data_IF_466931968198
#
_entry.id   IF_466931968198
#
_cell.length_a   1.000
_cell.length_b   1.000
_cell.length_c   1.000
_cell.angle_alpha   90.00
_cell.angle_beta   90.00
_cell.angle_gamma   90.00
#
_symmetry.space_group_name_H-M   'P 1'
#
loop_
_entity.id
_entity.type
_entity.pdbx_description
1 polymer ?
#
# COMPACT_ATOMS: atom_id res chain seq x y z
N UNK A 1 -1.71 -13.50 -41.08
CA UNK A 1 -0.48 -13.34 -42.28
C UNK A 1 -0.24 -15.34 -41.91
N UNK A 2 0.25 -16.04 -43.18
CA UNK A 2 -0.01 -17.31 -43.32
C UNK A 2 1.69 -17.78 -43.86
N UNK A 3 1.98 -18.43 -43.03
CA UNK A 3 3.73 -19.03 -43.63
C UNK A 3 3.34 -20.05 -44.87
N UNK A 4 4.39 -19.23 -46.11
CA UNK A 4 4.49 -20.34 -46.98
C UNK A 4 5.80 -19.73 -47.56
N UNK A 5 6.45 -21.32 -47.58
CA UNK A 5 8.18 -21.45 -48.51
C UNK A 5 9.15 -20.54 -47.66
N UNK A 6 9.37 -20.62 -46.43
CA UNK A 6 10.13 -20.31 -45.42
C UNK A 6 10.02 -18.50 -44.93
N UNK A 7 8.64 -17.86 -45.81
CA UNK A 7 8.33 -16.67 -45.20
C UNK A 7 6.97 -16.27 -44.49
N UNK A 8 6.60 -15.50 -44.08
CA UNK A 8 5.37 -14.97 -43.52
C UNK A 8 4.95 -13.82 -44.84
N UNK A 9 3.27 -14.47 -45.36
CA UNK A 9 2.80 -14.10 -46.18
C UNK A 9 1.53 -13.18 -46.12
N UNK A 10 0.89 -12.14 -46.31
CA UNK A 10 -0.21 -11.41 -46.04
C UNK A 10 -1.38 -12.21 -46.90
N UNK A 11 -2.11 -12.88 -45.87
CA UNK A 11 -3.24 -13.95 -47.26
C UNK A 11 -4.84 -12.07 -47.66
N UNK A 12 -4.38 -11.98 -48.25
CA UNK A 12 -5.41 -10.66 -49.46
C UNK A 12 -4.40 -10.23 -50.55
N UNK A 13 -3.41 -10.10 -50.64
CA UNK A 13 -2.67 -8.94 -51.75
C UNK A 13 -2.53 -10.01 -53.34
N UNK A 14 -3.61 -10.28 -54.14
CA UNK A 14 -3.38 -10.15 -55.80
C UNK A 14 -2.56 -9.37 -55.97
N UNK A 15 -1.71 -9.83 -57.09
CA UNK A 15 -0.94 -8.54 -58.22
C UNK A 15 -0.14 -8.09 -57.02
N UNK A 16 1.03 -7.64 -56.89
CA UNK A 16 2.27 -7.00 -57.15
C UNK A 16 3.79 -7.36 -56.09
N UNK A 17 4.76 -7.23 -57.46
CA UNK A 17 6.12 -7.73 -56.91
C UNK A 17 6.56 -6.63 -55.27
N UNK A 18 6.04 -7.04 -54.12
CA UNK A 18 6.45 -6.32 -53.08
C UNK A 18 7.40 -6.95 -53.00
N UNK A 19 8.46 -5.55 -53.09
CA UNK A 19 10.25 -5.50 -52.76
C UNK A 19 9.95 -5.74 -51.29
N UNK A 20 10.92 -7.11 -51.33
CA UNK A 20 11.61 -7.63 -49.89
C UNK A 20 11.16 -6.40 -48.87
N UNK A 21 10.26 -6.83 -47.87
CA UNK A 21 10.14 -6.91 -46.29
C UNK A 21 10.42 -8.16 -45.84
N UNK A 22 11.32 -8.16 -45.31
CA UNK A 22 11.38 -9.14 -44.01
C UNK A 22 10.69 -9.17 -43.30
N UNK A 23 9.89 -10.13 -43.19
CA UNK A 23 8.48 -10.78 -42.66
C UNK A 23 8.87 -10.67 -41.40
N UNK A 24 9.00 -9.94 -40.13
CA UNK A 24 9.22 -10.48 -38.81
C UNK A 24 8.79 -11.32 -37.99
N UNK A 25 9.32 -12.50 -38.27
CA UNK A 25 8.63 -13.84 -37.59
C UNK A 25 9.52 -14.01 -36.31
N UNK A 26 8.99 -14.77 -35.18
CA UNK A 26 9.49 -14.97 -33.80
C UNK A 26 10.18 -16.80 -34.04
N UNK A 27 11.47 -16.53 -33.94
CA UNK A 27 11.91 -18.24 -33.11
C UNK A 27 11.71 -18.66 -31.83
N UNK A 28 10.64 -19.37 -31.90
CA UNK A 28 10.56 -20.23 -30.65
C UNK A 28 11.71 -21.30 -30.76
N UNK A 29 12.08 -21.62 -29.46
CA UNK A 29 12.47 -22.54 -28.86
C UNK A 29 11.98 -23.64 -28.26
N UNK A 30 12.47 -25.45 -28.57
CA UNK A 30 11.63 -25.95 -27.77
C UNK A 30 11.04 -25.99 -26.47
N UNK A 31 12.05 -25.29 -25.73
CA UNK A 31 11.61 -25.05 -24.05
C UNK A 31 10.19 -23.93 -24.32
N UNK A 32 9.77 -23.36 -25.38
CA UNK A 32 8.93 -21.89 -25.67
C UNK A 32 7.44 -22.08 -25.65
N UNK A 33 7.27 -23.83 -26.62
CA UNK A 33 5.80 -24.03 -27.10
C UNK A 33 5.84 -25.58 -26.76
N UNK A 34 4.04 -25.82 -26.83
CA UNK A 34 3.91 -26.69 -26.91
C UNK A 34 2.93 -27.00 -28.28
N UNK A 35 2.74 -28.41 -28.51
CA UNK A 35 2.17 -28.48 -29.95
C UNK A 35 0.63 -29.08 -29.52
N UNK A 36 -0.04 -29.02 -29.46
CA UNK A 36 -1.62 -29.80 -28.80
C UNK A 36 -1.75 -31.24 -30.44
N UNK A 37 -2.43 -31.78 -29.40
CA UNK A 37 -2.58 -33.13 -30.53
C UNK A 37 -3.09 -32.87 -31.98
N UNK A 38 -3.84 -31.64 -31.80
CA UNK A 38 -5.20 -31.32 -32.85
C UNK A 38 -3.70 -29.92 -33.82
N UNK A 39 -2.75 -29.75 -33.26
CA UNK A 39 -1.32 -29.86 -34.29
C UNK A 39 -1.65 -27.82 -33.89
N UNK A 40 -2.18 -27.39 -33.21
CA UNK A 40 -2.57 -26.78 -32.82
C UNK A 40 -0.67 -26.24 -31.58
N UNK A 41 -0.01 -24.93 -32.33
CA UNK A 41 1.38 -24.11 -30.88
C UNK A 41 0.49 -23.43 -30.16
N UNK A 42 1.37 -23.48 -29.11
CA UNK A 42 0.49 -22.95 -27.74
C UNK A 42 2.24 -22.36 -27.11
N UNK A 43 2.23 -21.25 -26.78
CA UNK A 43 3.70 -20.54 -26.63
C UNK A 43 3.08 -20.92 -24.88
N UNK A 44 4.34 -20.85 -24.48
CA UNK A 44 4.45 -21.37 -23.38
C UNK A 44 4.69 -20.16 -22.01
N UNK A 45 5.15 -19.24 -21.93
CA UNK A 45 5.29 -17.87 -21.90
C UNK A 45 4.21 -17.14 -21.61
N UNK A 46 3.05 -17.16 -22.54
CA UNK A 46 1.97 -16.49 -22.91
C UNK A 46 0.69 -17.25 -22.73
N UNK A 47 0.59 -18.23 -23.05
CA UNK A 47 -0.49 -19.36 -23.70
C UNK A 47 -1.34 -19.36 -24.46
N UNK A 48 -0.35 -18.36 -25.56
CA UNK A 48 -1.46 -18.00 -27.16
C UNK A 48 -1.25 -19.14 -28.07
N UNK A 49 -2.34 -18.98 -28.84
CA UNK A 49 -2.13 -20.41 -29.27
C UNK A 49 -2.31 -20.16 -30.97
N UNK A 50 -1.50 -20.76 -31.46
CA UNK A 50 -0.93 -20.73 -33.29
C UNK A 50 -1.74 -21.71 -33.95
N UNK A 51 -3.49 -21.37 -35.23
CA UNK A 51 -3.27 -22.58 -35.68
C UNK A 51 -2.38 -23.07 -36.28
N UNK A 52 -2.52 -24.08 -37.50
CA UNK A 52 -0.86 -25.16 -37.86
C UNK A 52 -0.75 -24.11 -38.89
N UNK A 53 -1.55 -23.32 -39.82
CA UNK A 53 -1.52 -22.64 -40.91
C UNK A 53 -0.36 -21.25 -40.46
N UNK A 54 -0.65 -20.97 -39.48
CA UNK A 54 0.07 -19.33 -38.88
C UNK A 54 1.59 -20.06 -38.38
N UNK A 55 2.21 -21.13 -38.26
CA UNK A 55 3.86 -21.23 -38.09
C UNK A 55 4.23 -22.62 -39.12
N UNK A 56 5.67 -22.49 -38.86
CA UNK A 56 6.32 -23.90 -39.67
C UNK A 56 7.46 -24.02 -38.76
N UNK A 57 7.70 -25.49 -39.14
CA UNK A 57 8.30 -26.39 -37.94
C UNK A 57 10.15 -25.92 -38.91
N UNK A 58 11.12 -25.67 -37.97
CA UNK A 58 12.21 -25.64 -38.65
C UNK A 58 12.95 -27.08 -38.94
N UNK A 59 13.33 -27.65 -40.07
CA UNK A 59 13.77 -28.92 -39.97
C UNK A 59 15.26 -29.69 -39.66
N UNK A 60 15.40 -28.13 -39.12
CA UNK A 60 17.09 -28.49 -38.79
C UNK A 60 16.90 -28.33 -37.17
N UNK A 61 16.64 -27.19 -36.60
CA UNK A 61 16.72 -26.64 -35.33
C UNK A 61 16.04 -26.64 -33.88
N UNK A 62 14.89 -28.09 -34.41
CA UNK A 62 14.05 -28.05 -33.50
C UNK A 62 12.84 -26.82 -32.64
N UNK A 63 13.23 -26.24 -33.64
CA UNK A 63 12.49 -24.51 -33.29
C UNK A 63 11.33 -24.08 -34.57
N UNK A 64 10.68 -23.50 -33.85
CA UNK A 64 9.20 -23.21 -34.90
C UNK A 64 9.54 -21.64 -34.83
N UNK A 65 9.11 -21.20 -36.24
CA UNK A 65 8.87 -19.81 -36.42
C UNK A 65 7.35 -19.61 -36.98
N UNK A 66 7.13 -18.29 -36.26
CA UNK A 66 6.02 -17.79 -35.89
C UNK A 66 5.58 -16.59 -36.58
N UNK A 67 4.59 -16.17 -37.33
CA UNK A 67 4.68 -15.36 -38.19
C UNK A 67 4.03 -13.94 -37.33
N UNK A 68 4.73 -12.32 -37.00
CA UNK A 68 4.44 -11.72 -36.08
C UNK A 68 4.15 -10.18 -36.97
N UNK A 69 2.39 -9.32 -36.56
CA UNK A 69 2.78 -8.67 -37.49
C UNK A 69 3.40 -7.22 -36.31
N UNK A 70 4.46 -7.03 -36.89
CA UNK A 70 5.26 -6.09 -36.07
C UNK A 70 4.56 -4.46 -36.48
N UNK A 71 4.27 -4.52 -37.89
CA UNK A 71 3.71 -3.82 -38.76
C UNK A 71 2.19 -2.84 -37.47
N UNK A 72 1.54 -4.07 -36.79
CA UNK A 72 0.34 -3.45 -36.47
C UNK A 72 1.12 -3.03 -35.05
N UNK A 73 1.00 -1.23 -34.79
CA UNK A 73 0.69 -0.49 -33.82
C UNK A 73 -0.32 -1.53 -33.09
N UNK A 74 0.08 -2.63 -31.92
CA UNK A 74 -0.23 -2.55 -31.15
C UNK A 74 -0.16 -1.03 -30.30
N UNK A 75 -1.19 -0.42 -30.26
CA UNK A 75 -1.54 0.67 -29.00
C UNK A 75 -1.53 -0.15 -28.23
N UNK A 76 -0.40 -0.78 -27.56
CA UNK A 76 -0.63 -1.98 -26.38
C UNK A 76 -1.00 -0.90 -25.41
N UNK A 77 -2.17 -1.01 -24.68
CA UNK A 77 -2.59 -0.73 -23.18
C UNK A 77 -1.91 -1.52 -22.26
N UNK A 78 -0.69 -1.80 -22.71
CA UNK A 78 0.44 -2.18 -21.69
C UNK A 78 0.85 -0.75 -20.83
N UNK A 79 1.05 -1.07 -19.60
CA UNK A 79 1.29 0.09 -18.72
C UNK A 79 3.06 -0.33 -19.57
N UNK A 80 3.73 0.38 -20.52
CA UNK A 80 5.22 0.59 -20.57
C UNK A 80 5.92 1.17 -19.38
N UNK A 81 6.21 0.44 -18.10
CA UNK A 81 6.80 1.44 -16.82
C UNK A 81 7.90 1.30 -16.85
N UNK A 82 7.83 2.52 -17.76
CA UNK A 82 9.96 2.97 -18.44
C UNK A 82 9.93 3.99 -17.31
N UNK A 83 10.39 3.66 -15.39
CA UNK A 83 10.56 4.57 -14.93
C UNK A 83 11.53 5.23 -14.81
N UNK A 84 12.20 6.30 -14.88
CA UNK A 84 13.45 7.23 -14.94
C UNK A 84 14.24 6.35 -13.68
N UNK A 85 15.45 6.44 -14.00
CA UNK A 85 16.64 5.55 -12.98
C UNK A 85 16.52 6.30 -11.86
N UNK A 86 16.23 8.22 -12.09
CA UNK A 86 15.46 9.15 -10.80
C UNK A 86 14.39 8.95 -10.10
N UNK A 87 13.24 8.46 -10.35
CA UNK A 87 12.04 8.10 -10.26
C UNK A 87 12.16 6.82 -9.41
N UNK A 88 13.12 6.00 -10.10
CA UNK A 88 13.29 4.12 -9.17
C UNK A 88 14.07 4.42 -8.39
N UNK A 89 15.23 5.63 -8.00
CA UNK A 89 16.11 5.74 -6.69
C UNK A 89 15.48 6.96 -5.81
N UNK A 90 14.58 7.89 -6.15
CA UNK A 90 13.46 8.41 -5.43
C UNK A 90 12.85 7.70 -4.61
N UNK A 91 11.54 6.66 -5.11
CA UNK A 91 11.30 5.85 -4.61
C UNK A 91 11.75 4.82 -3.58
N UNK A 92 12.68 4.78 -3.92
CA UNK A 92 13.98 4.10 -2.95
C UNK A 92 14.10 4.73 -1.33
N UNK A 93 14.60 5.42 -1.57
CA UNK A 93 14.84 6.55 -0.87
C UNK A 93 13.78 6.89 -0.09
N UNK A 94 12.29 7.16 -0.79
CA UNK A 94 11.09 7.83 0.14
C UNK A 94 10.54 6.93 0.60
N UNK A 95 10.15 5.51 0.07
CA UNK A 95 9.97 4.28 1.05
C UNK A 95 10.89 4.12 2.10
N UNK A 96 12.23 3.81 1.90
CA UNK A 96 13.02 3.83 3.21
C UNK A 96 12.72 4.26 4.10
N UNK A 97 12.36 5.56 4.18
CA UNK A 97 12.28 6.67 5.37
C UNK A 97 10.70 6.65 5.93
N UNK A 98 10.05 6.21 4.69
CA UNK A 98 8.70 6.04 5.44
C UNK A 98 8.40 4.65 6.37
N UNK A 99 9.72 3.65 5.77
CA UNK A 99 9.03 2.49 6.72
C UNK A 99 9.89 2.90 8.22
N UNK A 100 10.90 3.43 7.81
CA UNK A 100 11.74 3.68 9.53
C UNK A 100 10.58 5.12 10.38
N UNK A 101 9.67 5.92 9.43
CA UNK A 101 8.66 6.45 10.53
C UNK A 101 7.60 6.00 10.60
N UNK A 102 7.23 4.60 10.18
CA UNK A 102 6.24 3.90 10.51
C UNK A 102 6.51 2.82 11.60
N UNK A 103 7.83 2.33 11.60
CA UNK A 103 8.48 1.62 12.97
C UNK A 103 8.84 2.26 13.78
N UNK A 104 8.95 3.55 13.12
CA UNK A 104 9.33 4.54 15.33
C UNK A 104 7.89 4.92 15.58
N UNK A 105 7.13 5.32 14.78
CA UNK A 105 5.66 5.69 15.27
C UNK A 105 4.81 4.57 15.85
N UNK A 106 5.02 2.97 15.21
CA UNK A 106 5.01 2.02 15.99
C UNK A 106 5.41 1.75 17.41
N UNK A 107 6.67 1.87 17.58
CA UNK A 107 7.22 2.08 18.93
C UNK A 107 7.13 2.89 20.02
N UNK A 108 6.58 3.92 19.62
CA UNK A 108 6.89 4.83 20.68
C UNK A 108 5.12 4.72 20.94
N UNK A 109 3.91 4.54 20.50
CA UNK A 109 2.74 3.93 20.50
C UNK A 109 2.52 2.72 21.73
N UNK A 110 3.10 1.62 20.92
CA UNK A 110 3.15 0.46 22.40
C UNK A 110 4.40 0.80 23.34
N UNK A 111 5.39 2.13 23.34
CA UNK A 111 5.84 2.09 25.03
C UNK A 111 5.01 3.09 25.61
N UNK A 112 3.90 3.61 25.42
CA UNK A 112 3.44 4.22 26.03
C UNK A 112 1.57 3.95 26.05
N UNK A 113 1.23 3.78 27.16
CA UNK A 113 0.02 2.66 27.23
C UNK A 113 -1.04 3.82 26.86
N UNK A 114 -0.88 5.21 27.34
CA UNK A 114 -1.66 6.26 27.22
C UNK A 114 -2.02 6.58 26.15
N UNK A 115 -1.17 5.85 24.44
CA UNK A 115 -1.56 6.06 23.34
C UNK A 115 -2.24 4.86 22.61
N UNK A 116 -1.87 3.66 23.65
CA UNK A 116 -2.88 2.88 22.98
C UNK A 116 -4.26 2.23 23.00
N UNK A 117 -5.05 3.62 23.05
CA UNK A 117 -6.41 3.79 22.70
C UNK A 117 -7.06 3.80 21.41
N UNK A 118 -8.25 3.46 20.92
CA UNK A 118 -8.66 3.18 19.42
C UNK A 118 -8.19 3.60 18.67
N UNK A 119 -7.77 5.11 18.64
CA UNK A 119 -7.28 5.81 17.44
C UNK A 119 -5.99 5.38 17.86
N UNK A 120 -5.35 5.48 18.28
CA UNK A 120 -3.61 5.10 18.42
C UNK A 120 -3.75 3.27 17.93
N UNK A 121 -4.57 2.65 17.90
CA UNK A 121 -4.89 1.34 17.89
C UNK A 121 -5.00 1.03 16.01
N UNK A 122 -5.71 2.30 15.12
CA UNK A 122 -6.02 2.49 14.38
C UNK A 122 -4.86 2.88 13.48
N UNK A 123 -3.85 4.10 14.06
CA UNK A 123 -2.58 4.22 13.20
C UNK A 123 -1.80 3.21 13.53
N UNK A 124 -1.68 2.41 14.29
CA UNK A 124 -0.43 1.41 14.72
C UNK A 124 -0.95 0.23 13.32
N UNK A 125 -2.60 0.07 13.15
CA UNK A 125 -2.66 -0.89 12.53
C UNK A 125 -2.50 -0.33 10.74
N UNK A 126 -2.52 1.24 10.38
CA UNK A 126 -2.01 2.02 8.87
C UNK A 126 -0.37 1.67 9.03
N UNK A 127 -0.06 1.93 10.08
CA UNK A 127 1.80 1.77 9.62
C UNK A 127 1.89 0.28 9.42
N UNK A 128 1.29 -0.51 10.26
CA UNK A 128 1.78 -2.01 9.47
C UNK A 128 1.17 -2.63 8.21
N UNK A 129 0.27 -1.76 7.82
CA UNK A 129 -0.29 -2.44 6.42
C UNK A 129 0.73 -1.80 5.73
N UNK A 130 1.08 -0.15 5.62
CA UNK A 130 2.07 0.71 5.13
C UNK A 130 3.51 0.14 4.98
N UNK A 131 3.84 -0.33 5.98
CA UNK A 131 5.44 -0.86 6.17
C UNK A 131 5.22 -2.74 5.03
N UNK A 132 3.82 -3.14 5.19
CA UNK A 132 3.95 -4.56 4.30
C UNK A 132 3.70 -3.80 2.74
N UNK A 133 3.03 -3.31 3.11
CA UNK A 133 2.96 -2.94 1.07
C UNK A 133 4.38 -2.32 0.57
N UNK A 134 4.88 -1.73 1.37
CA UNK A 134 6.38 -0.76 0.94
C UNK A 134 7.66 -2.00 1.43
N UNK A 135 6.83 -2.68 2.02
CA UNK A 135 8.09 -3.72 1.60
C UNK A 135 7.99 -5.27 0.68
N UNK A 136 6.86 -4.71 0.00
CA UNK A 136 6.39 -5.72 -1.34
C UNK A 136 6.61 -4.85 -2.21
N UNK A 137 6.79 -3.72 -2.40
CA UNK A 137 6.62 -2.92 -3.58
C UNK A 137 8.69 -2.86 -3.79
N UNK A 138 9.23 -3.00 -2.59
CA UNK A 138 10.66 -2.65 -2.42
C UNK A 138 11.33 -4.52 -3.17
N UNK A 139 10.82 -5.55 -2.48
CA UNK A 139 11.21 -6.59 -2.52
C UNK A 139 11.22 -7.53 -4.04
N UNK A 140 9.69 -6.87 -4.33
CA UNK A 140 9.10 -7.05 -5.50
C UNK A 140 9.68 -7.03 -6.88
N UNK A 141 10.31 -6.19 -7.80
CA UNK A 141 11.66 -5.93 -8.87
C UNK A 141 12.79 -7.56 -8.17
N UNK A 142 13.15 -8.05 -7.25
CA UNK A 142 13.75 -8.88 -6.96
C UNK A 142 13.58 -10.09 -7.64
N UNK A 143 12.32 -9.98 -7.55
CA UNK A 143 11.40 -11.50 -8.00
C UNK A 143 11.06 -11.55 -8.91
N UNK A 144 11.08 -10.45 -9.99
CA UNK A 144 10.96 -10.57 -11.77
C UNK A 144 10.90 -11.87 -12.68
N UNK A 145 12.54 -12.05 -11.69
CA UNK A 145 13.07 -13.22 -12.71
C UNK A 145 11.79 -15.15 -12.38
N UNK A 146 11.20 -14.58 -11.23
CA UNK A 146 10.26 -16.05 -10.84
C UNK A 146 8.89 -15.43 -10.97
N UNK A 147 8.49 -15.86 -12.52
CA UNK A 147 6.71 -15.50 -12.17
C UNK A 147 6.06 -15.61 -11.33
N UNK A 148 5.90 -16.33 -10.22
CA UNK A 148 5.16 -16.71 -9.19
C UNK A 148 5.21 -16.27 -8.34
N UNK A 149 7.18 -15.78 -8.03
CA UNK A 149 7.35 -14.81 -6.92
C UNK A 149 6.77 -13.65 -7.24
N UNK A 150 6.82 -12.63 -8.50
CA UNK A 150 6.31 -11.24 -8.95
C UNK A 150 4.84 -11.29 -8.61
N UNK A 151 4.42 -12.69 -9.38
CA UNK A 151 2.71 -12.04 -9.08
C UNK A 151 2.39 -12.47 -7.85
N UNK A 152 2.73 -13.02 -6.84
CA UNK A 152 2.38 -13.13 -5.18
C UNK A 152 3.08 -11.78 -4.65
N UNK A 153 3.79 -11.32 -5.15
CA UNK A 153 3.97 -9.92 -4.39
C UNK A 153 3.50 -8.82 -5.31
N UNK A 154 2.85 -8.87 -6.37
CA UNK A 154 1.99 -7.86 -6.60
C UNK A 154 0.90 -8.11 -6.59
N UNK A 155 0.05 -9.28 -6.06
CA UNK A 155 -1.16 -9.51 -5.03
C UNK A 155 -1.27 -8.53 -3.88
N UNK A 156 0.10 -9.36 -3.22
CA UNK A 156 0.04 -8.86 -1.62
C UNK A 156 0.42 -6.90 -1.91
N UNK A 157 0.94 -6.59 -2.51
CA UNK A 157 1.20 -5.19 -2.78
C UNK A 157 0.24 -4.48 -2.43
N UNK A 158 -0.84 -5.05 -4.18
CA UNK A 158 -2.18 -4.48 -4.25
C UNK A 158 -3.42 -4.67 -2.71
N UNK A 159 -3.19 -5.51 -1.92
CA UNK A 159 -4.08 -5.88 -1.05
C UNK A 159 -3.55 -5.13 0.61
N UNK A 160 -2.45 -4.96 0.35
CA UNK A 160 -1.89 -4.16 2.20
C UNK A 160 -1.88 -2.44 1.37
N UNK A 161 -1.49 -1.90 0.30
CA UNK A 161 -2.68 -0.23 -0.01
C UNK A 161 -3.94 -0.76 0.41
N UNK A 162 -4.53 -1.52 -0.60
CA UNK A 162 -5.90 -1.50 -0.12
C UNK A 162 -6.31 -1.20 1.53
N UNK A 163 -5.49 -2.49 2.28
CA UNK A 163 -5.81 -2.37 3.65
C UNK A 163 -5.50 -0.50 4.59
N UNK A 164 -4.19 -0.68 3.84
CA UNK A 164 -4.09 0.96 4.36
C UNK A 164 -5.03 2.13 4.13
N UNK A 165 -5.71 2.08 3.01
CA UNK A 165 -7.06 3.24 2.50
C UNK A 165 -8.31 2.58 3.40
N UNK A 166 -8.72 1.70 3.15
CA UNK A 166 -9.55 1.03 4.50
C UNK A 166 -9.04 1.93 5.73
N UNK A 167 -7.69 1.54 6.10
CA UNK A 167 -8.06 2.26 7.68
C UNK A 167 -7.69 3.75 7.77
N UNK A 168 -7.30 4.44 6.61
CA UNK A 168 -7.63 5.79 6.29
C UNK A 168 -8.87 6.21 6.42
N UNK A 169 -9.82 5.58 5.94
CA UNK A 169 -11.26 5.68 5.76
C UNK A 169 -11.76 5.51 7.72
N UNK A 170 -11.24 4.16 8.35
CA UNK A 170 -11.55 3.89 9.81
C UNK A 170 -11.31 4.89 10.47
N UNK A 171 -10.20 5.76 10.33
CA UNK A 171 -9.57 7.02 10.60
C UNK A 171 -10.70 8.38 10.90
N UNK A 172 -11.27 8.37 9.51
CA UNK A 172 -12.14 9.20 9.01
C UNK A 172 -13.30 8.70 9.84
N UNK A 173 -14.09 7.70 10.11
CA UNK A 173 -15.23 7.33 10.85
C UNK A 173 -14.96 7.41 11.92
N UNK A 174 -13.71 6.94 12.79
CA UNK A 174 -13.86 6.56 14.00
C UNK A 174 -13.68 8.74 15.05
N UNK A 175 -12.71 9.67 13.84
CA UNK A 175 -12.97 10.81 14.09
C UNK A 175 -14.53 11.55 14.12
N UNK A 176 -15.05 11.03 13.02
CA UNK A 176 -16.88 11.57 13.03
C UNK A 176 -17.55 10.79 14.13
N UNK A 177 -17.41 9.54 14.78
CA UNK A 177 -18.35 9.06 15.92
C UNK A 177 -18.14 9.55 16.52
N UNK A 178 -16.32 9.62 17.16
CA UNK A 178 -16.14 10.33 18.34
C UNK A 178 -16.84 12.04 18.64
N UNK A 179 -16.75 12.38 17.67
CA UNK A 179 -17.89 13.88 17.35
C UNK A 179 -19.30 14.04 17.65
N UNK A 180 -19.84 12.87 17.07
CA UNK A 180 -21.27 12.62 17.02
C UNK A 180 -21.69 11.54 18.50
N UNK A 181 -20.79 11.29 18.82
CA UNK A 181 -21.02 10.47 20.20
C UNK A 181 -21.07 10.85 21.18
N UNK A 182 -19.93 11.79 21.29
CA UNK A 182 -20.18 13.10 22.56
C UNK A 182 -21.27 13.62 22.56
N UNK A 183 -21.67 13.86 21.62
CA UNK A 183 -23.27 14.73 21.58
C UNK A 183 -24.16 14.01 21.95
N UNK A 184 -24.24 12.61 22.12
CA UNK A 184 -24.99 12.03 21.98
C UNK A 184 -25.51 10.78 23.77
N UNK A 185 -23.86 11.07 24.39
CA UNK A 185 -23.88 10.80 25.53
C UNK A 185 -24.24 9.45 26.31
N UNK A 186 -23.94 8.62 24.91
CA UNK A 186 -24.45 7.15 24.90
C UNK A 186 -22.63 6.38 25.82
N UNK A 187 -23.34 5.02 26.07
CA UNK A 187 -21.77 4.35 26.53
C UNK A 187 -21.81 3.55 25.67
N UNK A 188 -20.46 2.94 24.61
CA UNK A 188 -20.42 1.87 23.66
C UNK A 188 -19.51 1.22 24.00
N UNK A 189 -19.41 0.03 24.01
CA UNK A 189 -18.18 -0.97 24.12
C UNK A 189 -16.71 -0.73 23.25
N UNK A 190 -15.92 -0.11 23.84
CA UNK A 190 -15.00 0.10 23.14
C UNK A 190 -13.98 -1.06 22.64
N UNK A 191 -14.30 -2.53 23.34
CA UNK A 191 -13.62 -3.28 22.45
C UNK A 191 -14.21 -4.03 21.31
N UNK A 192 -15.60 -3.46 21.51
CA UNK A 192 -16.33 -4.04 20.30
C UNK A 192 -16.50 -3.27 18.82
N UNK A 193 -16.22 -2.07 19.20
CA UNK A 193 -15.74 -0.95 18.11
C UNK A 193 -14.91 -1.31 17.22
N UNK A 194 -13.67 -1.42 17.69
CA UNK A 194 -11.93 -1.72 17.16
C UNK A 194 -12.43 -3.19 16.58
N UNK A 195 -13.02 -4.14 16.68
CA UNK A 195 -13.40 -5.50 16.06
C UNK A 195 -13.91 -5.59 14.69
N UNK A 196 -15.57 -4.44 15.11
CA UNK A 196 -16.02 -4.34 13.72
C UNK A 196 -15.21 -2.79 12.97
N UNK A 197 -14.54 -2.32 13.04
CA UNK A 197 -13.30 -1.83 12.42
C UNK A 197 -12.17 -2.56 12.05
N UNK A 198 -11.89 -4.03 12.31
CA UNK A 198 -10.68 -4.92 11.47
C UNK A 198 -11.37 -5.49 10.20
N UNK A 199 -12.82 -5.68 10.96
CA UNK A 199 -13.85 -7.01 9.85
C UNK A 199 -13.86 -6.22 8.94
N UNK A 200 -14.38 -4.52 9.05
CA UNK A 200 -14.69 -3.62 7.94
C UNK A 200 -13.33 -3.92 6.73
N UNK A 201 -12.05 -3.08 7.67
CA UNK A 201 -10.72 -3.28 6.69
C UNK A 201 -10.76 -4.51 6.03
N UNK A 202 -10.62 -5.54 6.41
CA UNK A 202 -10.14 -6.90 5.81
C UNK A 202 -11.11 -7.22 4.71
N UNK A 203 -12.44 -7.06 5.30
CA UNK A 203 -13.53 -7.70 4.15
C UNK A 203 -13.12 -6.62 3.09
N UNK A 204 -13.33 -5.31 3.21
CA UNK A 204 -13.79 -3.90 1.96
C UNK A 204 -12.03 -4.38 1.02
N UNK A 205 -10.73 -4.52 2.00
CA UNK A 205 -9.96 -4.63 1.17
C UNK A 205 -9.82 -6.38 0.14
N UNK A 206 -10.21 -6.89 0.78
CA UNK A 206 -10.50 -8.14 0.38
C UNK A 206 -11.09 -8.59 -1.44
N UNK A 207 -12.41 -7.42 -1.35
CA UNK A 207 -13.24 -7.98 -2.70
C UNK A 207 -12.65 -7.52 -3.29
N UNK A 208 -11.95 -6.31 -4.12
CA UNK A 208 -11.82 -5.92 -4.74
C UNK A 208 -10.24 -6.96 -5.75
N UNK A 209 -9.52 -7.24 -4.60
CA UNK A 209 -8.21 -8.32 -4.21
C UNK A 209 -8.80 -9.82 -4.94
N UNK A 210 -9.81 -10.02 -4.56
CA UNK A 210 -10.34 -11.50 -4.91
C UNK A 210 -11.25 -11.53 -6.27
N UNK A 211 -11.68 -10.85 -6.60
CA UNK A 211 -12.38 -10.40 -7.72
C UNK A 211 -11.44 -10.02 -8.88
N UNK A 212 -10.19 -9.59 -8.86
CA UNK A 212 -8.98 -9.11 -9.70
C UNK A 212 -8.21 -10.58 -10.15
N UNK A 213 -7.83 -11.22 -8.83
CA UNK A 213 -6.87 -12.65 -8.85
C UNK A 213 -8.34 -13.86 -9.58
N UNK A 214 -9.42 -13.54 -9.70
CA UNK A 214 -10.54 -14.45 -10.06
C UNK A 214 -10.45 -14.02 -11.70
N UNK A 215 -10.43 -12.77 -12.31
CA UNK A 215 -10.55 -12.73 -13.48
C UNK A 215 -9.41 -12.48 -13.90
N UNK A 216 -8.25 -13.00 -13.29
CA UNK A 216 -6.63 -13.70 -13.78
C UNK A 216 -6.54 -14.62 -14.23
N UNK A 217 -7.36 -15.52 -13.71
CA UNK A 217 -7.14 -17.02 -13.41
C UNK A 217 -7.90 -17.52 -14.64
N UNK A 218 -9.48 -16.55 -14.80
CA UNK A 218 -10.70 -17.21 -15.72
C UNK A 218 -10.23 -16.83 -16.93
N UNK A 219 -9.25 -15.89 -17.60
CA UNK A 219 -9.55 -14.59 -18.82
C UNK A 219 -11.01 -14.36 -19.29
N UNK A 220 -12.04 -14.50 -18.50
CA UNK A 220 -13.40 -14.11 -19.23
C UNK A 220 -13.73 -13.04 -19.89
N UNK A 221 -13.19 -11.86 -19.35
CA UNK A 221 -12.80 -10.14 -19.67
C UNK A 221 -11.24 -10.00 -19.93
N UNK A 222 -11.11 -10.07 -21.20
CA UNK A 222 -9.64 -9.92 -21.41
C UNK A 222 -9.24 -8.12 -21.13
N UNK A 223 -10.03 -7.38 -21.71
CA UNK A 223 -9.65 -6.35 -21.29
C UNK A 223 -9.81 -5.34 -19.58
N UNK A 224 -10.29 -6.11 -18.98
CA UNK A 224 -10.19 -6.34 -17.41
C UNK A 224 -9.13 -7.27 -16.53
N UNK A 225 -8.62 -7.92 -17.54
CA UNK A 225 -7.33 -9.13 -16.68
C UNK A 225 -5.94 -8.34 -16.06
N UNK A 226 -6.52 -8.40 -14.70
CA UNK A 226 -4.80 -7.16 -14.50
C UNK A 226 -3.14 -7.99 -14.78
N UNK A 227 -2.86 -9.26 -15.22
CA UNK A 227 -1.67 -9.89 -15.83
C UNK A 227 -0.95 -9.62 -14.79
N UNK A 228 -1.24 -10.04 -13.40
CA UNK A 228 -0.22 -9.82 -12.58
C UNK A 228 1.04 -9.98 -12.51
N UNK A 229 2.10 -9.85 -12.68
CA UNK A 229 3.17 -10.07 -12.46
C UNK A 229 3.80 -10.57 -13.95
N UNK A 230 3.21 -9.65 -15.07
CA UNK A 230 3.88 -9.97 -16.46
C UNK A 230 4.50 -8.69 -16.71
N UNK A 231 5.84 -8.78 -16.86
CA UNK A 231 6.40 -7.87 -17.27
C UNK A 231 6.92 -6.94 -16.05
N UNK A 232 6.63 -6.94 -15.04
CA UNK A 232 6.48 -6.46 -13.81
C UNK A 232 5.93 -6.85 -12.82
N UNK A 233 6.45 -6.43 -11.68
CA UNK A 233 5.60 -7.41 -10.56
C UNK A 233 4.14 -6.56 -9.60
N UNK A 234 3.66 -5.62 -10.95
CA UNK A 234 2.21 -5.50 -10.37
C UNK A 234 1.41 -5.27 -11.53
N UNK A 235 0.35 -4.56 -11.38
CA UNK A 235 -0.49 -4.68 -12.58
C UNK A 235 0.18 -4.09 -14.07
N UNK A 236 0.07 -4.77 -14.90
CA UNK A 236 0.38 -4.96 -16.27
C UNK A 236 -0.21 -3.99 -17.01
N UNK A 237 -2.19 -4.42 -16.91
CA UNK A 237 -3.29 -3.74 -17.70
C UNK A 237 -3.51 -2.22 -17.04
N UNK A 238 -3.62 -1.05 -17.49
CA UNK A 238 -4.20 0.23 -17.30
C UNK A 238 -5.62 0.25 -16.28
N UNK A 239 -6.44 -0.86 -17.54
CA UNK A 239 -7.96 -0.70 -17.23
C UNK A 239 -8.24 -1.56 -16.12
N UNK A 240 -7.53 -2.62 -15.37
CA UNK A 240 -7.65 -3.77 -14.89
C UNK A 240 -6.94 -2.70 -13.31
N UNK A 241 -5.61 -1.72 -13.43
CA UNK A 241 -5.55 -0.99 -12.11
C UNK A 241 -6.08 -0.07 -11.57
N UNK A 242 -6.84 0.71 -12.64
CA UNK A 242 -8.01 1.56 -12.73
C UNK A 242 -9.11 1.17 -11.84
N UNK A 243 -9.70 -0.22 -12.45
CA UNK A 243 -10.94 -0.49 -11.60
C UNK A 243 -10.75 -1.23 -10.41
N UNK A 244 -9.84 -2.01 -10.35
CA UNK A 244 -9.77 -3.01 -9.01
C UNK A 244 -8.43 -1.98 -7.85
N UNK A 245 -7.88 -1.25 -8.31
CA UNK A 245 -7.17 -0.65 -7.38
C UNK A 245 -7.95 1.01 -7.28
N UNK A 246 -7.67 2.06 -8.58
CA UNK A 246 -8.33 3.26 -8.93
C UNK A 246 -9.26 3.42 -7.91
N UNK A 247 -10.77 2.99 -8.35
CA UNK A 247 -11.96 2.83 -8.40
C UNK A 247 -12.43 2.74 -6.73
N UNK A 248 -11.60 1.34 -6.35
CA UNK A 248 -11.80 1.71 -4.47
C UNK A 248 -11.08 2.42 -3.94
N UNK A 249 -9.83 2.87 -4.00
CA UNK A 249 -9.13 3.90 -3.65
C UNK A 249 -10.17 5.37 -3.69
N UNK A 250 -10.19 5.93 -4.87
CA UNK A 250 -10.98 6.70 -5.51
C UNK A 250 -12.43 6.99 -4.12
N UNK A 251 -13.28 5.83 -4.25
CA UNK A 251 -14.35 5.54 -3.46
C UNK A 251 -13.98 5.97 -1.62
N UNK A 252 -12.68 5.34 -1.53
CA UNK A 252 -12.55 5.80 0.04
C UNK A 252 -11.81 6.78 0.18
N UNK A 253 -11.09 7.86 -0.55
CA UNK A 253 -11.08 9.05 -0.79
C UNK A 253 -12.55 10.49 -0.82
N UNK A 254 -13.54 9.61 -1.50
CA UNK A 254 -14.55 10.65 -1.97
C UNK A 254 -15.18 10.79 -0.29
N UNK A 255 -15.49 9.27 0.68
CA UNK A 255 -16.07 9.24 1.40
C UNK A 255 -15.09 9.54 2.92
N UNK A 256 -13.31 9.58 2.88
CA UNK A 256 -13.09 10.27 3.67
C UNK A 256 -13.40 12.10 3.64
N UNK A 257 -13.28 12.85 2.54
CA UNK A 257 -13.94 14.07 2.10
C UNK A 257 -15.10 14.49 2.78
N UNK A 258 -16.16 13.48 2.62
CA UNK A 258 -17.74 13.63 3.04
C UNK A 258 -17.53 13.83 4.66
N UNK A 259 -17.00 12.64 5.39
CA UNK A 259 -16.98 12.17 6.44
C UNK A 259 -15.85 13.27 7.66
N UNK A 260 -14.91 14.01 6.66
CA UNK A 260 -14.70 15.06 7.25
C UNK A 260 -15.36 16.61 7.28
N UNK A 261 -15.92 16.83 5.92
CA UNK A 261 -16.58 18.12 6.12
C UNK A 261 -17.69 17.81 7.24
N UNK A 262 -18.41 16.45 7.57
CA UNK A 262 -19.57 16.19 8.45
C UNK A 262 -19.14 16.60 10.01
N UNK A 263 -17.90 15.98 9.91
CA UNK A 263 -17.29 15.98 11.12
C UNK A 263 -16.77 17.66 11.64
N UNK A 264 -16.10 18.68 10.60
CA UNK A 264 -15.59 19.63 10.63
C UNK A 264 -17.29 20.51 11.06
N UNK A 265 -18.58 20.56 10.56
CA UNK A 265 -19.59 21.15 10.78
C UNK A 265 -20.46 20.77 12.11
N UNK A 266 -20.21 19.33 12.41
CA UNK A 266 -20.83 19.15 14.05
C UNK A 266 -19.56 19.59 15.08
N UNK A 267 -18.49 20.36 14.70
CA UNK A 267 -17.54 20.78 15.49
C UNK A 267 -17.73 21.88 15.49
N UNK A 268 -18.19 22.92 14.46
CA UNK A 268 -18.94 24.43 14.29
C UNK A 268 -19.20 24.47 14.99
N UNK A 269 -20.74 23.86 14.84
CA UNK A 269 -21.88 23.78 15.15
C UNK A 269 -22.24 23.58 16.94
N UNK A 270 -21.02 22.32 17.47
CA UNK A 270 -20.83 22.85 18.93
C UNK A 270 -20.77 23.49 19.79
N UNK A 271 -19.14 24.17 19.04
CA UNK A 271 -18.80 25.68 19.28
C UNK A 271 -19.37 26.75 19.65
N UNK A 272 -20.12 26.89 18.53
CA UNK A 272 -21.13 28.00 18.27
C UNK A 272 -22.36 27.80 19.45
N UNK A 273 -23.10 26.65 19.88
CA UNK A 273 -23.65 26.48 20.77
C UNK A 273 -23.32 26.36 22.16
N UNK A 274 -21.89 26.59 22.42
CA UNK A 274 -21.07 26.97 23.84
C UNK A 274 -21.19 25.62 24.71
N UNK A 275 -21.54 24.48 23.66
CA UNK A 275 -21.42 23.17 24.63
C UNK A 275 -20.29 22.96 24.52
N UNK A 276 -19.37 22.53 25.66
CA UNK A 276 -17.96 22.30 25.69
C UNK A 276 -18.23 20.60 25.38
N UNK A 277 -17.70 20.18 24.82
CA UNK A 277 -18.10 18.70 24.14
C UNK A 277 -16.57 18.60 24.62
N UNK A 278 -15.78 19.12 23.63
CA UNK A 278 -14.41 18.95 23.50
C UNK A 278 -13.26 19.57 24.74
N UNK A 279 -12.16 18.53 25.30
CA UNK A 279 -10.69 19.30 25.79
C UNK A 279 -10.18 19.81 24.30
N UNK A 280 -9.43 20.44 25.14
CA UNK A 280 -8.20 21.06 23.76
C UNK A 280 -7.47 19.96 23.10
N UNK A 281 -7.22 18.73 24.27
CA UNK A 281 -6.20 17.76 23.52
C UNK A 281 -7.34 16.90 21.89
N UNK A 282 -8.91 17.11 22.37
CA UNK A 282 -9.36 16.21 21.04
C UNK A 282 -9.38 17.23 20.14
N UNK A 283 -8.97 18.61 20.48
CA UNK A 283 -9.47 19.44 19.08
C UNK A 283 -8.01 19.44 18.52
N UNK A 284 -6.86 19.21 19.28
CA UNK A 284 -5.35 18.87 18.74
C UNK A 284 -5.03 17.97 17.58
N UNK A 285 -5.47 16.58 18.32
CA UNK A 285 -5.67 15.73 17.67
C UNK A 285 -6.95 15.70 16.49
N UNK A 286 -8.00 16.02 16.60
CA UNK A 286 -8.82 16.12 15.48
C UNK A 286 -7.44 17.01 14.44
N UNK A 287 -7.31 18.32 14.59
CA UNK A 287 -6.77 18.95 13.87
C UNK A 287 -5.33 18.38 12.82
N UNK A 288 -4.81 17.44 13.52
CA UNK A 288 -3.56 16.25 12.76
C UNK A 288 -4.45 15.39 11.86
N UNK A 289 -5.14 14.62 12.42
CA UNK A 289 -5.85 13.54 11.66
C UNK A 289 -6.57 14.53 10.23
N UNK A 290 -7.26 15.38 10.56
CA UNK A 290 -7.70 16.44 8.55
C UNK A 290 -6.58 16.61 8.26
N UNK A 291 -5.20 17.23 8.72
CA UNK A 291 -4.65 17.56 8.17
C UNK A 291 -3.38 16.47 6.80
N UNK A 292 -3.46 15.06 7.95
CA UNK A 292 -2.70 14.37 7.65
C UNK A 292 -3.65 13.32 6.64
N UNK A 293 -5.09 13.43 6.76
CA UNK A 293 -6.28 13.40 5.42
C UNK A 293 -5.81 14.22 4.41
N UNK A 294 -5.93 15.33 4.39
CA UNK A 294 -5.85 16.37 3.29
C UNK A 294 -4.31 15.99 2.64
N UNK A 295 -3.49 15.98 3.25
CA UNK A 295 -1.97 15.38 2.75
C UNK A 295 -1.87 14.13 1.84
N UNK A 296 -3.10 13.24 2.27
CA UNK A 296 -3.07 11.82 1.71
C UNK A 296 -4.30 12.08 0.74
N UNK A 297 -4.85 12.86 0.65
CA UNK A 297 -5.94 12.76 -0.43
C UNK A 297 -5.13 13.45 -1.47
N UNK A 298 -4.39 14.63 -1.55
CA UNK A 298 -3.70 15.39 -2.57
C UNK A 298 -2.75 14.54 -3.21
N UNK A 299 -2.24 13.53 -2.18
CA UNK A 299 -1.04 12.73 -2.81
C UNK A 299 -1.59 11.73 -4.23
N UNK A 300 -3.07 11.17 -3.26
CA UNK A 300 -3.53 10.10 -4.36
C UNK A 300 -4.12 11.25 -5.70
N UNK A 301 -4.81 11.97 -5.65
CA UNK A 301 -4.95 13.28 -6.44
C UNK A 301 -3.99 13.11 -7.60
N UNK A 302 -2.78 13.73 -7.50
CA UNK A 302 -2.33 13.85 -8.32
C UNK A 302 -1.52 12.15 -9.21
N UNK A 303 -1.86 11.39 -8.24
CA UNK A 303 -1.68 9.95 -8.87
C UNK A 303 -3.25 9.76 -9.96
N UNK A 304 -4.15 10.12 -9.95
CA UNK A 304 -5.38 10.17 -10.85
C UNK A 304 -4.89 11.38 -12.11
N UNK A 305 -4.01 12.65 -11.85
CA UNK A 305 -4.08 13.37 -12.73
C UNK A 305 -2.55 12.92 -13.45
N UNK A 306 -2.10 11.78 -13.32
CA UNK A 306 -0.61 11.41 -14.05
C UNK A 306 -1.47 10.78 -15.30
N UNK A 307 -2.06 9.88 -15.16
CA UNK A 307 -2.53 9.42 -16.50
C UNK A 307 -3.38 10.14 -17.54
N UNK A 308 -4.25 11.43 -17.01
CA UNK A 308 -4.99 12.43 -17.98
C UNK A 308 -3.83 13.62 -18.43
N UNK A 309 -2.87 13.92 -17.92
CA UNK A 309 -1.93 15.04 -18.19
C UNK A 309 -0.58 14.76 -18.70
N UNK A 310 0.02 13.16 -18.35
CA UNK A 310 1.16 12.85 -18.46
C UNK A 310 2.41 14.04 -18.66
N UNK A 311 2.12 14.58 -17.51
CA UNK A 311 3.03 15.53 -17.24
C UNK A 311 4.50 15.05 -16.01
N UNK A 312 5.56 15.33 -16.29
CA UNK A 312 6.66 14.67 -15.20
C UNK A 312 6.67 14.98 -14.01
N UNK A 313 6.65 17.05 -14.25
CA UNK A 313 6.17 17.29 -12.64
C UNK A 313 4.90 16.82 -11.58
N UNK A 314 3.74 16.28 -12.38
CA UNK A 314 2.80 15.57 -11.74
C UNK A 314 2.86 14.34 -11.15
N UNK A 315 3.87 13.31 -11.95
CA UNK A 315 4.55 12.05 -11.48
C UNK A 315 5.24 11.90 -10.45
N UNK A 316 6.77 13.36 -10.65
CA UNK A 316 7.39 13.31 -9.55
C UNK A 316 6.85 13.76 -8.00
N UNK A 317 5.60 14.48 -8.22
CA UNK A 317 4.99 14.95 -6.98
C UNK A 317 4.00 14.15 -6.56
N UNK A 318 3.76 13.23 -7.35
CA UNK A 318 2.78 11.97 -6.47
C UNK A 318 3.65 10.73 -6.03
N UNK A 319 5.10 10.36 -6.61
CA UNK A 319 6.05 9.58 -6.27
C UNK A 319 6.23 10.02 -4.39
N UNK A 320 6.87 11.79 -4.82
CA UNK A 320 7.20 12.27 -3.39
C UNK A 320 6.13 11.66 -2.37
N UNK A 321 5.30 12.33 -2.48
CA UNK A 321 3.62 12.32 -1.18
C UNK A 321 3.52 11.07 -1.33
N UNK A 322 3.63 9.97 -2.22
CA UNK A 322 3.19 8.88 -1.75
C UNK A 322 4.18 8.03 -1.00
N UNK A 323 5.42 8.12 -1.45
CA UNK A 323 6.27 7.17 -1.04
C UNK A 323 6.83 7.51 0.26
N UNK A 324 6.54 9.08 1.14
CA UNK A 324 6.84 9.77 2.19
C UNK A 324 5.72 9.55 2.94
N UNK A 325 4.38 9.14 2.71
CA UNK A 325 3.27 8.93 3.54
C UNK A 325 3.52 8.64 5.32
N UNK A 326 4.54 7.23 4.80
CA UNK A 326 4.63 7.05 6.63
C UNK A 326 5.25 7.93 7.19
N UNK A 327 6.69 8.52 6.92
CA UNK A 327 7.30 9.72 6.94
C UNK A 327 6.15 10.77 7.57
N UNK A 328 5.32 11.57 6.83
CA UNK A 328 4.24 12.22 7.11
C UNK A 328 3.63 11.68 8.56
N UNK A 329 3.18 10.64 8.94
CA UNK A 329 2.58 9.87 9.82
C UNK A 329 3.55 10.13 11.30
N UNK A 330 4.58 9.66 10.91
CA UNK A 330 5.30 9.45 11.87
C UNK A 330 6.04 11.62 12.31
N UNK A 331 5.41 12.07 11.73
CA UNK A 331 5.65 13.63 11.92
C UNK A 331 4.73 14.41 12.37
N UNK A 332 3.35 13.68 11.78
CA UNK A 332 1.81 13.82 12.87
C UNK A 332 1.19 13.46 13.69
N UNK A 333 1.92 12.02 14.14
CA UNK A 333 1.41 11.79 15.49
C UNK A 333 2.27 11.96 16.64
N UNK A 334 3.66 11.62 16.03
CA UNK A 334 5.02 11.08 16.97
C UNK A 334 5.74 12.90 17.49
N UNK A 335 5.97 13.49 16.53
CA UNK A 335 6.35 14.69 16.64
C UNK A 335 5.32 15.84 17.29
N UNK A 336 4.65 15.39 18.10
CA UNK A 336 3.39 16.53 18.59
C UNK A 336 4.19 16.96 19.95
N UNK A 337 4.03 18.15 20.41
CA UNK A 337 4.17 18.56 21.76
C UNK A 337 4.09 17.71 22.86
N UNK A 338 3.01 17.13 22.85
CA UNK A 338 2.29 16.11 23.79
C UNK A 338 3.17 14.93 24.29
N UNK A 339 3.39 14.27 23.06
CA UNK A 339 4.22 13.00 22.48
C UNK A 339 5.50 13.16 23.00
N UNK A 340 6.28 14.04 22.05
CA UNK A 340 7.55 14.56 22.25
C UNK A 340 7.98 14.53 24.09
N UNK A 341 7.00 15.27 24.91
CA UNK A 341 6.72 15.59 26.24
C UNK A 341 6.79 14.46 27.07
N UNK A 342 5.88 13.43 26.85
CA UNK A 342 5.48 11.83 27.20
C UNK A 342 7.24 11.26 27.22
N UNK A 343 7.99 11.41 25.67
CA UNK A 343 9.50 11.21 25.67
C UNK A 343 10.54 11.89 26.59
N UNK A 344 10.23 13.08 26.66
CA UNK A 344 11.51 13.82 27.33
C UNK A 344 10.94 13.82 28.92
N UNK A 345 10.15 13.10 29.59
CA UNK A 345 9.21 12.72 30.55
C UNK A 345 10.08 11.71 30.99
N UNK A 346 10.01 10.42 30.58
CA UNK A 346 10.47 9.28 30.09
C UNK A 346 11.77 9.32 30.47
N UNK A 347 12.39 10.10 29.06
CA UNK A 347 13.53 10.19 29.34
C UNK A 347 14.91 10.85 30.74
N UNK A 348 13.94 11.02 31.04
CA UNK A 348 14.51 12.01 31.96
C UNK A 348 14.58 11.69 33.70
N UNK A 349 13.39 10.52 33.34
CA UNK A 349 13.03 9.55 34.95
C UNK A 349 14.34 8.70 34.38
N UNK A 350 14.47 8.15 32.93
CA UNK A 350 16.13 6.92 33.10
C UNK A 350 17.19 7.86 33.36
N UNK A 351 17.28 8.85 33.43
CA UNK A 351 18.72 9.21 33.48
C UNK A 351 18.45 9.11 35.02
N UNK A 352 17.60 10.08 35.86
CA UNK A 352 17.37 9.95 37.05
C UNK A 352 17.81 8.69 37.79
N UNK A 353 17.32 7.74 37.30
CA UNK A 353 17.56 6.50 37.83
C UNK A 353 18.56 5.90 37.45
N UNK A 354 19.28 6.35 36.43
CA UNK A 354 20.82 5.98 36.09
C UNK A 354 22.12 6.18 37.53
N UNK A 355 21.91 7.66 37.59
CA UNK A 355 22.34 8.82 38.52
C UNK A 355 22.10 7.56 39.48
N UNK A 356 21.30 7.52 40.15
CA UNK A 356 20.71 7.34 41.88
C UNK A 356 21.68 6.18 41.79
N UNK A 357 21.63 4.58 40.91
CA UNK A 357 22.24 3.66 40.94
C UNK A 357 23.84 3.65 40.70
N UNK A 358 24.46 4.80 40.76
CA UNK A 358 25.66 5.13 40.56
C UNK A 358 25.57 5.20 42.01
N UNK A 359 25.31 6.44 42.52
CA UNK A 359 25.75 6.41 43.85
C UNK A 359 25.42 5.19 45.32
N UNK A 360 24.55 4.57 44.98
CA UNK A 360 24.33 3.23 45.90
C UNK A 360 25.22 2.18 45.94
N UNK A 361 26.27 2.36 44.81
CA UNK A 361 27.26 1.33 45.05
C UNK A 361 28.65 2.18 46.23
N UNK A 362 28.45 2.74 46.93
CA UNK A 362 29.76 3.05 47.60
C UNK A 362 29.04 3.25 49.11
N UNK A 363 28.00 2.81 49.90
CA UNK A 363 27.33 2.93 51.37
C UNK A 363 27.12 1.92 51.87
N UNK A 364 27.64 0.65 51.88
CA UNK A 364 27.89 -0.20 53.19
C UNK A 364 28.75 -0.05 54.26
N UNK A 365 28.20 0.78 54.95
CA UNK A 365 29.02 1.12 56.65
C UNK A 365 27.90 1.05 57.65
N UNK A 366 27.15 -0.16 58.02
CA UNK A 366 26.92 -0.74 59.35
C UNK A 366 26.09 0.13 59.51
N UNK A 367 24.68 0.13 60.22
CA UNK A 367 24.20 0.44 61.23
C UNK A 367 24.17 -0.45 61.74
N UNK A 368 24.51 -0.76 63.40
CA UNK A 368 24.39 -1.63 64.40
C UNK A 368 22.65 -1.19 65.07
N UNK A 369 22.23 -2.09 65.66
CA UNK A 369 20.90 -1.70 65.86
C UNK A 369 21.09 -1.98 67.43
N UNK A 370 20.77 -0.44 67.80
CA UNK A 370 20.55 -0.02 69.34
C UNK A 370 18.90 -0.55 69.77
N UNK A 371 18.79 -1.70 70.31
CA UNK A 371 17.63 -1.73 71.02
C UNK A 371 17.24 -0.84 72.37
N UNK A 372 16.11 -0.25 72.19
CA UNK A 372 15.69 0.57 73.28
C UNK A 372 14.35 0.41 73.74
N UNK A 373 14.17 -0.37 74.77
CA UNK A 373 12.96 -0.89 75.93
C UNK A 373 12.49 0.14 76.10
N UNK A 374 10.99 0.11 76.17
CA UNK A 374 10.21 1.62 77.12
C UNK A 374 9.63 0.71 77.90
N UNK A 375 9.48 0.79 79.32
CA UNK A 375 7.91 0.14 80.16
C UNK A 375 7.35 0.96 80.30
N UNK A 376 6.06 0.23 80.39
CA UNK A 376 4.66 0.41 80.67
C UNK A 376 4.35 0.39 82.01
N UNK A 377 4.19 1.22 82.36
CA UNK A 377 3.16 1.20 83.48
C UNK A 377 1.92 2.57 83.80
N UNK A 378 1.23 1.66 83.73
CA UNK A 378 -0.38 2.87 84.14
C UNK A 378 -0.97 2.76 85.54
N UNK A 379 -1.72 3.74 85.37
CA UNK A 379 -2.34 4.49 86.81
C UNK A 379 -3.13 5.48 86.84
N UNK A 380 -4.25 5.21 86.58
CA UNK A 380 -5.36 6.88 87.18
C UNK A 380 -5.33 7.69 86.68
#
# INVERSE_FOLDING_TARGET
MVFKNGQCVFSGSSSDPVTSLDCPHILLNKSEFEISDEGRLVILSSKYVYDPELYELLKDSNQVAVCSNFTQNYTSSELEYNFDDVQAILSVIGITLSIIGCVLTICVYLSFKSLRNIPGKIVISLCISLILAYLTMLIGPAMRENFAGCKSFAIMMHYFFLVAFFWMNVMAIDVWYTFAYHQAGGSSERSTRFRFYVLYVFIMASIPVILSTILNETEIADDFSPHYGEGICWFTRRNALLVFFGLPSLLVLIANVILFLIAANTIYSAQKNSVRLLGKEDKSMLSIYVRLTIVMGVAYLFGFLVPLYNHPAILYIFIILNTLQGLFIFVSFVCTRKVLGLIRERANNWSQSRSDGSYSGSRSTTKSSAVSFRPTTGKF
#
